data_IF_924558863103
#
_entry.id   IF_924558863103
#
_cell.length_a   1.000
_cell.length_b   1.000
_cell.length_c   1.000
_cell.angle_alpha   90.00
_cell.angle_beta   90.00
_cell.angle_gamma   90.00
#
_symmetry.space_group_name_H-M   'P 1'
#
loop_
_entity.id
_entity.type
_entity.pdbx_description
1 polymer ?
#
# COMPACT_ATOMS: atom_id res chain seq x y z
N UNK A 1 30.57 40.51 -32.63
CA UNK A 1 29.66 40.48 -31.63
C UNK A 1 29.88 39.08 -31.47
N UNK A 2 30.10 38.33 -30.40
CA UNK A 2 30.41 36.95 -30.86
C UNK A 2 29.44 36.18 -29.11
N UNK A 3 28.49 35.75 -29.07
CA UNK A 3 27.93 35.27 -28.21
C UNK A 3 27.79 33.78 -27.76
N UNK A 4 28.66 33.81 -26.73
CA UNK A 4 29.24 32.19 -26.19
C UNK A 4 27.83 31.97 -25.40
N UNK A 5 26.84 30.92 -25.90
CA UNK A 5 26.27 30.37 -25.37
C UNK A 5 26.84 29.11 -24.22
N UNK A 6 26.45 29.61 -23.03
CA UNK A 6 27.25 28.78 -21.97
C UNK A 6 25.58 27.57 -21.46
N UNK A 7 25.70 26.44 -22.15
CA UNK A 7 24.51 25.59 -22.05
C UNK A 7 24.29 25.57 -20.57
N UNK A 8 22.95 26.33 -19.71
CA UNK A 8 22.83 25.56 -18.49
C UNK A 8 21.64 23.90 -19.02
N UNK A 9 22.81 23.02 -17.98
CA UNK A 9 21.88 21.64 -17.94
C UNK A 9 21.73 21.71 -16.80
N UNK A 10 20.02 21.78 -16.72
CA UNK A 10 18.54 22.01 -15.69
C UNK A 10 18.70 20.66 -15.73
N UNK A 11 19.33 20.23 -14.16
CA UNK A 11 18.95 18.75 -13.79
C UNK A 11 17.42 18.80 -13.48
N UNK A 12 16.66 18.37 -13.37
CA UNK A 12 15.56 18.25 -12.94
C UNK A 12 15.39 16.91 -11.87
N UNK A 13 15.39 17.49 -10.71
CA UNK A 13 15.43 16.30 -9.74
C UNK A 13 13.78 15.86 -9.72
N UNK A 14 13.73 15.06 -9.61
CA UNK A 14 12.04 14.80 -9.30
C UNK A 14 12.14 14.21 -8.43
N UNK A 15 11.84 15.00 -6.98
CA UNK A 15 11.47 14.76 -6.02
C UNK A 15 10.30 13.86 -5.88
N UNK A 16 10.32 12.32 -5.93
CA UNK A 16 9.04 11.44 -5.63
C UNK A 16 8.96 11.78 -4.29
N UNK A 17 7.42 12.82 -3.92
CA UNK A 17 6.81 13.21 -2.80
C UNK A 17 6.81 11.76 -2.23
N UNK A 18 7.64 11.17 -1.99
CA UNK A 18 6.94 9.92 -0.75
C UNK A 18 5.72 10.35 0.34
N UNK A 19 4.35 10.38 -0.52
CA UNK A 19 2.97 10.70 0.07
C UNK A 19 3.08 8.93 0.68
N UNK A 20 2.90 9.09 2.02
CA UNK A 20 2.88 8.07 3.10
C UNK A 20 1.76 7.92 2.06
N UNK A 21 1.61 6.22 2.18
CA UNK A 21 0.79 5.45 1.25
C UNK A 21 -1.01 5.53 2.07
N UNK A 22 -0.92 5.69 3.28
CA UNK A 22 -1.23 5.43 4.36
C UNK A 22 -0.92 6.19 6.00
N UNK A 23 -1.54 7.45 5.58
CA UNK A 23 -0.81 8.47 6.60
C UNK A 23 -1.19 7.96 8.00
N UNK A 24 -0.19 7.88 8.67
CA UNK A 24 0.07 6.98 10.62
C UNK A 24 -0.37 5.54 10.83
N UNK A 25 -0.52 4.89 9.61
CA UNK A 25 -0.17 4.01 9.37
C UNK A 25 1.12 2.91 9.18
N UNK A 26 1.19 1.67 9.13
CA UNK A 26 2.15 0.69 8.92
C UNK A 26 1.88 0.20 7.53
N UNK A 27 0.94 0.23 6.79
CA UNK A 27 1.03 -0.88 6.02
C UNK A 27 -0.34 -0.70 5.07
N UNK A 28 -0.42 -1.09 3.52
CA UNK A 28 -1.74 -0.69 3.12
C UNK A 28 -2.26 -1.58 2.51
N UNK A 29 -2.52 -2.16 2.45
CA UNK A 29 -3.96 -3.27 1.41
C UNK A 29 -4.22 -2.94 0.09
N UNK A 30 -4.11 -3.81 -1.08
CA UNK A 30 -4.50 -3.46 -2.55
C UNK A 30 -4.92 -4.65 -2.69
N UNK A 31 -6.20 -4.31 -3.97
CA UNK A 31 -6.32 -5.87 -4.44
C UNK A 31 -5.75 -5.56 -6.03
N UNK A 32 -5.77 -6.43 -6.64
CA UNK A 32 -4.66 -6.68 -7.72
C UNK A 32 -6.15 -7.22 -8.74
N UNK A 33 -6.77 -7.81 -8.37
CA UNK A 33 -8.02 -8.77 -9.22
C UNK A 33 -7.47 -10.29 -9.61
N UNK A 34 -8.13 -10.73 -10.47
CA UNK A 34 -7.82 -12.05 -11.25
C UNK A 34 -8.41 -12.96 -10.52
N UNK A 35 -8.55 -14.73 -11.30
CA UNK A 35 -8.93 -15.88 -10.89
C UNK A 35 -7.49 -16.73 -10.85
N UNK A 36 -7.53 -17.36 -9.16
CA UNK A 36 -7.63 -16.66 -8.17
C UNK A 36 -7.41 -15.57 -7.77
N UNK A 37 -8.26 -14.99 -6.60
CA UNK A 37 -7.85 -13.47 -6.46
C UNK A 37 -6.45 -13.42 -5.52
N UNK A 38 -6.10 -11.45 -5.65
CA UNK A 38 -4.51 -11.64 -5.71
C UNK A 38 -4.49 -10.29 -4.76
N UNK A 39 -4.04 -10.26 -3.72
CA UNK A 39 -3.86 -9.10 -2.46
C UNK A 39 -2.55 -9.14 -1.70
N UNK A 40 -2.31 -7.72 -1.97
CA UNK A 40 -0.68 -7.48 -2.04
C UNK A 40 -1.05 -6.11 -0.83
N UNK A 41 0.05 -6.72 -0.25
CA UNK A 41 0.35 -5.27 0.87
C UNK A 41 1.76 -4.89 0.75
N UNK A 42 1.20 -3.12 1.15
CA UNK A 42 2.39 -2.56 0.84
C UNK A 42 3.16 -1.89 2.25
N UNK A 43 4.42 -1.53 2.52
CA UNK A 43 4.82 -0.61 3.65
C UNK A 43 4.48 0.66 3.18
N UNK A 44 4.52 1.84 4.11
CA UNK A 44 4.90 3.03 3.54
C UNK A 44 5.07 3.60 2.68
N UNK A 45 6.50 3.36 1.54
CA UNK A 45 7.52 3.28 0.72
C UNK A 45 7.04 2.52 -0.51
N UNK A 46 5.89 1.77 -0.32
CA UNK A 46 5.08 1.15 -1.14
C UNK A 46 5.96 0.26 -1.66
N UNK A 47 7.07 -0.40 -0.72
CA UNK A 47 7.50 -1.75 -0.94
C UNK A 47 6.63 -3.29 -0.90
N UNK A 48 6.37 -4.12 -1.32
CA UNK A 48 5.88 -4.76 -1.35
C UNK A 48 6.40 -5.96 -0.18
N UNK A 49 5.89 -6.04 0.47
CA UNK A 49 5.96 -7.16 2.06
C UNK A 49 5.52 -8.51 2.05
N UNK A 50 4.20 -8.66 1.41
CA UNK A 50 3.19 -9.88 1.22
C UNK A 50 2.32 -10.04 0.28
N UNK A 51 2.13 -10.64 -0.39
CA UNK A 51 1.26 -11.54 -1.43
C UNK A 51 0.38 -12.31 -1.39
N UNK A 52 -0.90 -12.69 -1.41
CA UNK A 52 -1.78 -13.27 -1.03
C UNK A 52 -2.73 -13.77 -1.90
N UNK A 53 -2.32 -15.03 -2.42
CA UNK A 53 -3.54 -15.52 -3.77
C UNK A 53 -4.47 -16.60 -3.43
N UNK A 54 -5.52 -16.60 -3.10
CA UNK A 54 -6.56 -17.53 -2.83
C UNK A 54 -7.47 -17.07 -3.58
N UNK A 55 -8.87 -18.09 -3.54
CA UNK A 55 -10.01 -17.97 -3.84
C UNK A 55 -10.67 -17.28 -2.50
N UNK A 56 -10.28 -17.24 -1.15
CA UNK A 56 -10.78 -16.56 -0.06
C UNK A 56 -9.64 -15.86 1.21
N UNK A 57 -9.13 -14.51 0.94
CA UNK A 57 -8.21 -14.18 1.72
C UNK A 57 -8.98 -13.87 3.34
N UNK A 58 -9.48 -14.17 3.62
CA UNK A 58 -10.38 -14.30 4.83
C UNK A 58 -10.01 -15.08 5.43
N UNK A 59 -10.00 -16.28 4.71
CA UNK A 59 -9.60 -18.36 5.23
C UNK A 59 -8.57 -18.69 5.24
N UNK A 60 -7.13 -17.91 4.78
CA UNK A 60 -5.67 -18.09 4.56
C UNK A 60 -5.20 -17.71 5.96
N UNK A 61 -5.73 -17.20 6.81
CA UNK A 61 -5.01 -16.37 8.25
C UNK A 61 -4.19 -15.57 8.03
N UNK A 62 -3.58 -14.86 6.85
CA UNK A 62 -3.24 -14.07 6.40
C UNK A 62 -3.84 -12.31 7.06
N UNK A 63 -5.11 -12.96 6.77
CA UNK A 63 -6.36 -10.82 6.48
C UNK A 63 -7.33 -12.04 7.75
N UNK A 64 -8.29 -10.87 8.56
CA UNK A 64 -9.52 -11.35 9.04
C UNK A 64 -10.12 -9.92 8.40
N UNK A 65 -11.23 -10.65 8.12
CA UNK A 65 -12.35 -9.73 7.40
C UNK A 65 -13.81 -9.92 8.24
N UNK A 66 -14.43 -8.39 8.16
CA UNK A 66 -15.80 -7.95 8.19
C UNK A 66 -16.79 -9.44 7.87
N UNK A 67 -17.87 -9.57 8.54
CA UNK A 67 -19.13 -10.09 7.18
C UNK A 67 -19.37 -9.05 6.15
N UNK A 68 -20.36 -9.67 5.47
CA UNK A 68 -20.34 -8.53 3.83
C UNK A 68 -21.11 -7.18 4.55
N UNK A 69 -20.59 -6.03 3.63
CA UNK A 69 -20.16 -6.13 2.94
C UNK A 69 -18.71 -6.36 3.17
N UNK A 70 -17.66 -7.24 2.65
CA UNK A 70 -16.48 -7.84 3.31
C UNK A 70 -15.29 -6.80 2.80
N UNK A 71 -14.67 -6.24 4.40
CA UNK A 71 -13.56 -5.30 4.89
C UNK A 71 -12.83 -5.92 5.03
N UNK A 72 -11.42 -5.60 4.78
CA UNK A 72 -10.38 -6.33 5.56
C UNK A 72 -9.97 -5.23 6.99
N UNK A 73 -10.38 -6.15 8.33
CA UNK A 73 -10.24 -6.09 9.67
C UNK A 73 -8.91 -5.86 10.32
N UNK A 74 -8.28 -6.81 9.98
CA UNK A 74 -7.05 -7.40 10.58
C UNK A 74 -5.78 -8.01 9.56
N UNK A 75 -4.75 -7.75 9.78
CA UNK A 75 -3.22 -7.95 8.70
C UNK A 75 -2.60 -8.79 10.20
N UNK A 76 -2.75 -9.99 9.48
CA UNK A 76 -1.52 -10.72 10.41
C UNK A 76 -0.20 -11.11 9.77
N UNK A 77 1.04 -10.36 10.49
CA UNK A 77 2.14 -10.36 9.87
C UNK A 77 3.65 -10.21 10.61
N UNK A 78 4.47 -11.32 10.54
CA UNK A 78 5.47 -11.84 11.31
C UNK A 78 5.50 -12.23 13.06
N UNK A 79 3.86 -12.22 13.04
CA UNK A 79 3.65 -12.60 14.33
C UNK A 79 2.94 -11.49 15.36
N UNK A 80 2.72 -10.27 14.40
CA UNK A 80 2.05 -9.32 14.82
C UNK A 80 0.24 -8.89 14.39
N UNK A 81 -0.60 -8.17 14.92
CA UNK A 81 -1.69 -8.27 14.78
C UNK A 81 -1.38 -6.49 14.04
N UNK A 82 -1.94 -6.41 13.42
CA UNK A 82 -2.61 -5.06 12.71
C UNK A 82 -3.76 -4.22 12.44
N UNK A 83 -4.32 -3.40 13.13
CA UNK A 83 -5.51 -3.01 12.78
C UNK A 83 -5.80 -2.65 11.34
N UNK A 84 -7.04 -3.03 10.51
CA UNK A 84 -7.03 -2.44 9.35
C UNK A 84 -8.54 -1.34 9.31
N UNK A 85 -8.46 0.04 9.00
CA UNK A 85 -9.66 0.60 8.57
C UNK A 85 -9.51 0.89 7.39
N UNK A 86 -10.52 1.72 6.39
CA UNK A 86 -10.50 2.51 5.57
C UNK A 86 -10.27 3.75 5.81
N UNK A 87 -9.18 4.66 5.38
CA UNK A 87 -8.72 5.59 5.20
C UNK A 87 -9.12 6.62 3.67
N UNK A 88 -9.77 7.59 3.69
CA UNK A 88 -9.96 8.40 2.71
C UNK A 88 -9.13 9.20 1.65
N UNK A 89 -7.80 9.20 2.63
CA UNK A 89 -6.20 9.62 2.22
C UNK A 89 -5.41 8.42 1.62
N UNK A 90 -6.15 7.39 1.46
CA UNK A 90 -5.32 6.12 1.04
C UNK A 90 -4.67 6.54 -0.18
N UNK A 91 -3.88 6.45 -0.31
CA UNK A 91 -2.60 6.35 -1.69
C UNK A 91 -2.98 4.98 -3.07
N UNK A 92 -1.91 4.62 -3.93
CA UNK A 92 -1.73 3.97 -4.28
C UNK A 92 -0.79 3.56 -4.72
N UNK A 93 -0.26 2.05 -4.89
CA UNK A 93 1.04 1.87 -5.05
C UNK A 93 0.97 0.46 -6.09
N UNK A 94 2.60 1.39 -7.35
CA UNK A 94 2.08 0.45 -8.57
C UNK A 94 1.15 0.78 -9.40
N UNK A 95 0.06 1.68 -9.51
CA UNK A 95 -0.95 1.80 -10.40
C UNK A 95 -2.38 1.01 -9.37
N UNK A 96 -2.09 0.64 -8.16
CA UNK A 96 -2.83 -0.59 -7.46
C UNK A 96 -3.45 0.26 -6.04
N UNK A 97 -4.92 0.79 -6.36
CA UNK A 97 -5.57 1.86 -4.88
C UNK A 97 -5.44 0.69 -3.53
N UNK A 98 -4.95 1.41 -2.72
CA UNK A 98 -5.10 1.37 -1.24
C UNK A 98 -6.81 0.81 -0.95
N UNK A 99 -6.91 -0.14 -0.34
CA UNK A 99 -8.33 -0.35 -0.06
C UNK A 99 -8.52 0.07 1.44
N UNK A 100 -7.36 -0.73 2.21
CA UNK A 100 -7.79 0.15 3.49
C UNK A 100 -6.34 -0.26 4.36
N UNK A 101 -6.03 0.69 5.56
CA UNK A 101 -4.75 0.86 5.86
C UNK A 101 -4.31 0.44 7.18
N UNK A 102 -3.44 -0.48 7.36
CA UNK A 102 -2.99 -0.91 8.99
C UNK A 102 -2.32 -0.65 9.65
N UNK A 103 -2.84 -0.64 11.00
CA UNK A 103 -1.61 -0.16 12.17
C UNK A 103 -1.37 -0.90 13.04
N UNK A 104 -0.33 -1.27 13.74
CA UNK A 104 -0.17 -1.68 14.71
C UNK A 104 -0.38 -0.61 15.89
N UNK A 105 -1.60 -1.38 16.75
CA UNK A 105 -2.03 -0.09 17.84
C UNK A 105 -1.65 -0.55 19.25
N UNK A 106 -0.82 -1.65 19.05
CA UNK A 106 -0.05 -2.20 20.26
C UNK A 106 -0.36 -2.83 21.65
N UNK A 107 -0.82 -3.85 20.85
CA UNK A 107 -1.37 -5.35 21.21
C UNK A 107 -0.54 -6.22 21.48
#
# INVERSE_FOLDING_TARGET
>A
MQFTLKSLAILAATVGMARAICPSYNFGIADLGGPPGSWRVYDDSCNMVLTVITDNPCTEGSFSCSPPPVTFTRLHLNGQNYVCRGDPNSGSCSGHGIQVCCRNDGN
#
